data_IF_769085150612
#
_entry.id   IF_769085150612
#
_cell.length_a   1.000
_cell.length_b   1.000
_cell.length_c   1.000
_cell.angle_alpha   90.00
_cell.angle_beta   90.00
_cell.angle_gamma   90.00
#
_symmetry.space_group_name_H-M   'P 1'
#
loop_
_entity.id
_entity.type
_entity.pdbx_description
1 polymer ?
#
# COMPACT_ATOMS: atom_id res chain seq x y z
N UNK A 1 9.21 38.26 -10.56
CA UNK A 1 8.98 38.77 -11.43
C UNK A 1 7.93 37.31 -11.81
N UNK A 2 6.41 37.22 -12.04
CA UNK A 2 5.27 36.36 -12.14
C UNK A 2 5.68 34.82 -11.43
N UNK A 3 5.08 34.49 -10.89
CA UNK A 3 4.57 33.18 -11.21
C UNK A 3 3.48 33.25 -12.04
N UNK A 4 2.98 31.88 -13.06
CA UNK A 4 1.36 31.37 -13.94
C UNK A 4 2.47 30.82 -14.93
N UNK A 5 2.04 29.77 -16.03
CA UNK A 5 0.89 28.76 -15.61
C UNK A 5 1.88 28.05 -16.38
N UNK A 6 1.08 26.37 -15.87
CA UNK A 6 1.37 25.25 -16.52
C UNK A 6 0.61 24.17 -15.40
N UNK A 7 -0.45 24.43 -14.36
CA UNK A 7 -1.15 23.20 -14.48
C UNK A 7 -2.26 22.91 -15.73
N UNK A 8 -2.28 21.83 -15.87
CA UNK A 8 -3.32 20.94 -16.78
C UNK A 8 -2.94 20.39 -17.83
N UNK A 9 -2.53 19.06 -17.87
CA UNK A 9 -2.47 17.94 -18.87
C UNK A 9 -2.82 16.68 -17.94
N UNK A 10 -1.70 16.13 -16.52
CA UNK A 10 -1.28 15.39 -16.05
C UNK A 10 -2.48 14.84 -14.85
N UNK A 11 -3.85 15.42 -14.46
CA UNK A 11 -4.58 15.58 -13.95
C UNK A 11 -5.93 14.43 -14.18
N UNK A 12 -6.01 14.12 -15.34
CA UNK A 12 -7.31 13.42 -16.24
C UNK A 12 -7.03 11.82 -16.15
N UNK A 13 -5.98 11.29 -16.44
CA UNK A 13 -5.16 9.90 -16.47
C UNK A 13 -4.84 8.99 -15.31
N UNK A 14 -5.22 9.67 -13.95
CA UNK A 14 -5.01 9.03 -12.61
C UNK A 14 -6.45 8.56 -12.40
N UNK A 15 -7.98 8.93 -12.80
CA UNK A 15 -8.32 8.27 -12.45
C UNK A 15 -8.98 7.07 -13.20
N UNK A 16 -8.81 6.82 -14.49
CA UNK A 16 -8.83 5.71 -15.33
C UNK A 16 -8.02 4.53 -14.81
N UNK A 17 -6.72 5.12 -14.98
CA UNK A 17 -5.99 3.94 -14.47
C UNK A 17 -6.37 3.55 -12.64
N UNK A 18 -6.38 4.16 -12.43
CA UNK A 18 -6.24 3.94 -10.61
C UNK A 18 -8.12 3.09 -10.59
N UNK A 19 -9.05 3.73 -11.33
CA UNK A 19 -10.00 2.33 -11.49
C UNK A 19 -10.02 1.50 -12.35
N UNK A 20 -8.77 1.09 -13.21
CA UNK A 20 -8.31 0.02 -13.95
C UNK A 20 -7.77 -1.22 -12.96
N UNK A 21 -6.75 -0.40 -12.20
CA UNK A 21 -6.42 -1.34 -11.01
C UNK A 21 -7.15 -1.88 -10.06
N UNK A 22 -7.91 -1.40 -9.63
CA UNK A 22 -9.79 -1.87 -8.85
C UNK A 22 -10.12 -2.98 -9.23
N UNK A 23 -10.12 -2.46 -10.38
CA UNK A 23 -11.46 -3.57 -11.63
C UNK A 23 -10.48 -4.88 -11.35
N UNK A 24 -9.18 -4.46 -11.51
CA UNK A 24 -8.42 -5.66 -12.03
C UNK A 24 -8.68 -6.61 -10.89
N UNK A 25 -7.77 -5.87 -9.87
CA UNK A 25 -7.96 -6.39 -8.55
C UNK A 25 -9.00 -6.93 -8.07
N UNK A 26 -10.36 -6.45 -8.08
CA UNK A 26 -11.71 -6.89 -7.96
C UNK A 26 -11.83 -8.43 -8.62
N UNK A 27 -11.75 -8.07 -10.19
CA UNK A 27 -12.29 -9.53 -10.66
C UNK A 27 -10.92 -10.45 -10.26
N UNK A 28 -9.76 -10.32 -9.85
CA UNK A 28 -9.07 -11.15 -9.47
C UNK A 28 -9.73 -11.63 -7.82
N UNK A 29 -9.92 -11.01 -6.96
CA UNK A 29 -10.81 -11.46 -5.82
C UNK A 29 -11.45 -11.95 -6.14
N UNK A 30 -12.37 -11.92 -6.72
CA UNK A 30 -13.44 -13.10 -6.86
C UNK A 30 -13.37 -14.12 -7.73
N UNK A 31 -12.57 -14.41 -8.61
CA UNK A 31 -11.94 -15.50 -9.23
C UNK A 31 -11.09 -15.99 -8.30
N UNK A 32 -10.84 -15.67 -7.30
CA UNK A 32 -9.40 -15.75 -6.33
C UNK A 32 -9.20 -17.59 -6.84
N UNK A 33 -9.54 -18.67 -6.65
CA UNK A 33 -9.65 -19.91 -6.58
C UNK A 33 -9.00 -20.24 -8.41
N UNK A 34 -9.35 -19.53 -8.99
CA UNK A 34 -9.18 -19.83 -10.67
C UNK A 34 -7.21 -19.33 -10.87
N UNK A 35 -7.75 -17.87 -10.29
CA UNK A 35 -6.82 -16.88 -10.71
C UNK A 35 -5.56 -18.07 -9.78
N UNK A 36 -5.42 -18.35 -8.52
CA UNK A 36 -4.76 -18.93 -7.49
C UNK A 36 -3.61 -20.11 -8.31
N UNK A 37 -4.68 -20.95 -8.99
CA UNK A 37 -3.73 -21.94 -9.64
C UNK A 37 -3.52 -21.62 -10.72
N UNK A 38 -4.04 -20.47 -11.86
CA UNK A 38 -3.00 -20.23 -13.12
C UNK A 38 -1.91 -19.16 -12.60
N UNK A 39 -2.13 -18.80 -11.35
CA UNK A 39 -0.53 -18.16 -10.93
C UNK A 39 0.66 -19.10 -10.58
N UNK A 40 0.12 -20.22 -9.88
CA UNK A 40 0.82 -21.42 -9.42
C UNK A 40 1.99 -21.75 -10.89
N UNK A 41 1.11 -22.27 -11.87
CA UNK A 41 1.56 -22.23 -13.10
C UNK A 41 2.65 -21.58 -14.12
N UNK A 42 2.16 -20.12 -13.77
CA UNK A 42 2.73 -19.29 -14.76
C UNK A 42 3.77 -18.35 -13.98
N UNK A 43 3.80 -18.73 -12.37
CA UNK A 43 4.64 -17.83 -11.66
C UNK A 43 5.64 -17.05 -12.36
N UNK A 44 6.74 -17.76 -12.81
CA UNK A 44 8.15 -18.04 -13.58
C UNK A 44 7.76 -16.85 -14.29
N UNK A 45 6.67 -16.63 -15.72
CA UNK A 45 6.63 -15.69 -16.10
C UNK A 45 5.91 -14.47 -16.04
N UNK A 46 5.20 -14.42 -14.53
CA UNK A 46 5.02 -13.42 -14.48
C UNK A 46 5.95 -12.51 -13.60
N UNK A 47 7.16 -13.50 -13.10
CA UNK A 47 8.00 -12.53 -12.37
C UNK A 47 9.38 -12.09 -13.63
N UNK A 48 9.33 -12.94 -14.11
CA UNK A 48 10.13 -12.53 -15.50
C UNK A 48 9.57 -11.52 -15.93
N UNK A 49 8.05 -11.41 -16.53
CA UNK A 49 7.35 -9.79 -17.36
C UNK A 49 7.28 -9.11 -15.82
N UNK A 50 7.23 -9.13 -14.89
CA UNK A 50 7.33 -7.99 -14.47
C UNK A 50 8.42 -7.37 -13.55
N UNK A 51 10.01 -8.20 -13.78
CA UNK A 51 11.16 -7.71 -13.59
C UNK A 51 11.63 -6.66 -15.17
N UNK A 52 11.47 -7.22 -16.32
CA UNK A 52 11.30 -6.69 -17.57
C UNK A 52 10.90 -5.31 -17.50
N UNK A 53 9.60 -5.17 -17.21
CA UNK A 53 8.66 -3.95 -16.94
C UNK A 53 9.00 -2.90 -16.53
N UNK A 54 9.56 -3.22 -15.20
CA UNK A 54 10.47 -2.60 -13.69
C UNK A 54 11.73 -2.33 -14.21
N UNK A 55 12.41 -2.86 -15.08
CA UNK A 55 13.80 -2.20 -15.69
C UNK A 55 13.35 -1.43 -16.60
N UNK A 56 11.81 -2.18 -17.42
CA UNK A 56 12.05 -0.99 -18.51
C UNK A 56 11.48 0.80 -18.10
N UNK A 57 10.97 0.71 -17.20
CA UNK A 57 10.28 1.67 -16.49
C UNK A 57 11.04 2.47 -15.93
N UNK A 58 12.43 2.05 -15.00
CA UNK A 58 13.10 2.83 -14.11
C UNK A 58 13.91 3.03 -15.39
N UNK A 59 14.57 2.30 -16.51
CA UNK A 59 15.40 3.09 -17.96
C UNK A 59 14.66 4.49 -18.45
N UNK A 60 13.25 4.26 -18.70
CA UNK A 60 12.79 5.47 -19.04
C UNK A 60 12.22 6.55 -18.38
N UNK A 61 12.40 6.16 -16.60
CA UNK A 61 12.25 7.33 -15.70
C UNK A 61 13.78 7.94 -15.70
N UNK A 62 14.75 7.28 -15.69
CA UNK A 62 16.56 7.95 -15.84
C UNK A 62 16.77 8.57 -16.82
N UNK A 63 16.29 7.98 -18.43
CA UNK A 63 15.90 9.03 -19.38
C UNK A 63 15.41 9.93 -19.79
N UNK A 64 14.59 9.90 -19.21
CA UNK A 64 13.26 11.24 -18.81
C UNK A 64 14.58 12.07 -18.24
N UNK A 65 14.86 11.99 -17.09
CA UNK A 65 15.20 12.87 -16.37
C UNK A 65 16.64 13.52 -16.79
N UNK A 66 17.71 12.26 -17.81
CA UNK A 66 18.63 12.77 -18.18
C UNK A 66 18.79 13.47 -19.38
N UNK A 67 18.03 13.13 -20.25
CA UNK A 67 17.29 13.91 -21.57
C UNK A 67 16.64 15.04 -21.80
N UNK A 68 16.15 15.65 -21.20
CA UNK A 68 15.27 16.29 -20.97
C UNK A 68 13.81 16.20 -21.90
N UNK A 69 13.88 15.00 -22.07
CA UNK A 69 12.93 14.17 -23.00
C UNK A 69 11.73 13.68 -22.40
N UNK A 70 10.79 14.28 -21.97
CA UNK A 70 9.21 14.03 -21.61
C UNK A 70 8.35 13.16 -21.94
N UNK A 71 9.16 11.58 -21.48
CA UNK A 71 8.98 10.69 -21.69
C UNK A 71 7.25 10.35 -20.74
N UNK A 72 7.27 11.02 -19.94
CA UNK A 72 6.08 10.49 -19.11
C UNK A 72 4.53 10.75 -19.51
N UNK A 73 4.89 11.45 -21.11
CA UNK A 73 3.21 11.38 -21.78
C UNK A 73 3.66 10.01 -22.61
N UNK A 74 4.27 9.08 -22.82
CA UNK A 74 4.74 8.48 -23.59
C UNK A 74 4.07 6.92 -23.37
N UNK A 75 3.09 6.38 -24.21
CA UNK A 75 2.45 5.01 -23.90
C UNK A 75 3.31 4.14 -23.76
N UNK A 76 4.52 4.00 -23.14
CA UNK A 76 5.38 3.02 -22.76
C UNK A 76 5.89 3.33 -21.47
N UNK A 77 5.71 4.65 -21.34
CA UNK A 77 6.03 4.50 -19.83
C UNK A 77 4.44 4.33 -18.48
N UNK A 78 3.38 4.41 -19.32
CA UNK A 78 1.88 3.99 -18.86
C UNK A 78 2.07 2.68 -18.72
N UNK A 79 1.68 1.44 -20.34
CA UNK A 79 2.04 0.33 -19.92
C UNK A 79 3.15 -0.21 -19.08
N UNK A 80 4.53 0.27 -18.99
CA UNK A 80 5.45 -0.43 -18.35
C UNK A 80 5.16 -0.34 -16.89
N UNK A 81 4.98 0.56 -16.40
CA UNK A 81 4.47 0.87 -15.02
C UNK A 81 3.34 0.26 -14.64
N UNK A 82 1.90 0.33 -15.04
CA UNK A 82 0.67 -0.76 -15.03
C UNK A 82 1.24 -2.30 -15.14
N UNK A 83 1.82 -2.91 -16.14
CA UNK A 83 2.86 -4.13 -16.08
C UNK A 83 3.53 -4.71 -15.00
N UNK A 84 4.42 -3.40 -14.51
CA UNK A 84 5.63 -3.68 -12.98
C UNK A 84 4.45 -3.72 -11.84
N UNK A 85 3.02 -2.51 -11.85
CA UNK A 85 2.44 -2.87 -10.93
C UNK A 85 1.89 -3.96 -10.52
N UNK A 86 0.62 -4.34 -11.77
CA UNK A 86 0.00 -5.72 -11.43
C UNK A 86 1.04 -6.89 -11.49
N UNK A 87 2.24 -6.83 -12.08
CA UNK A 87 3.08 -8.07 -11.85
C UNK A 87 2.80 -7.81 -10.43
N UNK A 88 3.82 -6.91 -9.92
CA UNK A 88 4.20 -6.97 -8.49
C UNK A 88 3.19 -7.53 -7.44
N UNK A 89 1.91 -7.26 -7.65
CA UNK A 89 1.12 -7.27 -6.82
C UNK A 89 0.25 -8.81 -7.00
N UNK A 90 0.72 -9.59 -8.18
CA UNK A 90 0.36 -10.77 -8.75
C UNK A 90 1.85 -11.74 -7.42
N UNK A 91 2.73 -11.05 -7.97
CA UNK A 91 4.15 -12.27 -7.07
C UNK A 91 3.98 -11.90 -5.80
N UNK A 92 3.42 -10.79 -5.38
CA UNK A 92 2.87 -11.00 -3.70
C UNK A 92 2.14 -11.44 -3.04
N UNK A 93 0.90 -12.17 -4.06
CA UNK A 93 -0.52 -12.71 -3.55
C UNK A 93 0.59 -14.08 -3.80
N UNK A 94 1.33 -14.42 -4.77
CA UNK A 94 1.77 -15.83 -4.83
C UNK A 94 2.88 -15.99 -3.60
N UNK A 95 3.37 -14.31 -3.25
CA UNK A 95 4.32 -14.67 -1.91
C UNK A 95 3.52 -15.39 -0.68
N UNK A 96 2.67 -14.33 -0.27
CA UNK A 96 1.34 -14.59 0.69
C UNK A 96 0.84 -15.86 0.47
N UNK A 97 1.03 -16.46 -0.53
CA UNK A 97 0.45 -17.97 -0.63
C UNK A 97 1.33 -19.03 -0.13
N UNK A 98 2.65 -18.45 -0.50
CA UNK A 98 3.91 -19.51 -0.26
C UNK A 98 4.46 -19.22 1.19
N UNK A 99 3.87 -18.40 1.97
CA UNK A 99 4.13 -18.11 3.14
C UNK A 99 3.10 -18.82 3.88
N UNK A 100 1.99 -18.69 3.24
CA UNK A 100 0.75 -19.64 4.48
C UNK A 100 0.63 -21.04 4.23
N UNK A 101 1.61 -21.47 3.12
CA UNK A 101 1.86 -22.68 3.43
C UNK A 101 3.28 -23.26 4.42
N UNK A 102 4.54 -22.68 4.04
CA UNK A 102 5.39 -23.09 4.80
C UNK A 102 6.01 -22.65 6.22
N UNK A 103 5.26 -21.15 6.50
CA UNK A 103 5.18 -21.30 8.08
C UNK A 103 4.36 -20.24 8.52
N UNK A 104 4.00 -20.79 10.24
CA UNK A 104 3.15 -20.16 10.83
C UNK A 104 3.41 -18.51 11.47
N UNK A 105 4.60 -18.86 12.18
CA UNK A 105 5.27 -17.61 13.07
C UNK A 105 4.87 -16.02 11.87
N UNK A 106 5.78 -15.89 10.98
CA UNK A 106 5.41 -14.90 9.91
C UNK A 106 3.83 -14.31 9.80
N UNK A 107 2.54 -15.32 9.31
CA UNK A 107 1.48 -15.09 9.05
C UNK A 107 0.78 -14.76 10.35
N UNK A 108 1.11 -14.95 11.88
CA UNK A 108 0.29 -14.61 12.75
C UNK A 108 0.40 -13.06 12.70
N UNK A 109 1.49 -12.38 12.46
CA UNK A 109 1.93 -11.43 12.93
C UNK A 109 1.25 -10.41 11.81
N UNK A 110 1.31 -10.84 10.17
CA UNK A 110 1.11 -10.06 8.95
C UNK A 110 -0.68 -10.13 9.24
N UNK A 111 -1.40 -10.96 9.78
CA UNK A 111 -2.57 -11.24 10.50
C UNK A 111 -3.64 -10.31 11.19
N UNK A 112 -2.36 -10.29 12.07
CA UNK A 112 -2.80 -9.08 12.98
C UNK A 112 -2.51 -7.55 12.41
N UNK A 113 -1.53 -6.96 11.82
CA UNK A 113 -1.80 -6.05 10.91
C UNK A 113 -2.82 -6.12 9.96
N UNK A 114 -3.11 -6.71 9.25
CA UNK A 114 -4.13 -6.81 8.24
C UNK A 114 -5.63 -6.65 9.22
N UNK A 115 -5.46 -7.22 9.97
CA UNK A 115 -6.87 -7.12 11.23
C UNK A 115 -6.99 -5.46 11.25
N UNK A 116 -6.18 -4.69 11.55
CA UNK A 116 -6.26 -3.24 12.04
C UNK A 116 -5.70 -1.91 11.23
N UNK A 117 -5.58 -2.83 9.52
CA UNK A 117 -5.05 -2.29 8.72
C UNK A 117 -6.24 -0.84 8.56
N UNK A 118 -7.72 -0.99 8.48
CA UNK A 118 -8.65 0.19 8.39
C UNK A 118 -8.13 1.78 9.61
N UNK A 119 -7.84 1.18 10.55
CA UNK A 119 -7.47 1.40 11.94
C UNK A 119 -5.92 2.41 11.28
N UNK A 120 -4.84 1.76 10.81
CA UNK A 120 -4.14 2.17 10.18
C UNK A 120 -3.62 3.15 9.22
N UNK A 121 -4.69 2.92 8.38
CA UNK A 121 -4.64 3.96 7.48
C UNK A 121 -5.25 5.68 7.98
N UNK A 122 -6.15 5.07 9.11
CA UNK A 122 -6.97 6.34 8.94
C UNK A 122 -5.86 7.11 10.32
N UNK A 123 -5.02 6.33 11.18
CA UNK A 123 -4.62 7.10 12.06
C UNK A 123 -2.88 7.58 11.87
N UNK A 124 -2.25 6.75 10.71
CA UNK A 124 -1.40 7.16 10.28
C UNK A 124 -1.03 8.18 9.74
N UNK A 125 -1.80 9.34 8.50
CA UNK A 125 -1.77 10.53 8.92
C UNK A 125 -1.66 12.07 9.36
N UNK A 126 -2.37 11.46 10.37
CA UNK A 126 -2.23 12.56 11.64
C UNK A 126 -0.84 11.57 12.48
N UNK A 127 -0.33 10.51 12.90
CA UNK A 127 0.71 10.76 13.31
C UNK A 127 1.71 11.33 12.14
N UNK A 128 1.88 11.08 11.24
CA UNK A 128 2.71 11.53 10.33
C UNK A 128 3.16 12.91 10.33
N UNK A 129 1.98 13.33 10.52
CA UNK A 129 1.99 15.18 10.95
C UNK A 129 2.33 16.04 11.90
N UNK A 130 2.33 14.41 12.93
CA UNK A 130 2.40 15.35 14.22
C UNK A 130 4.19 15.12 14.30
N UNK A 131 4.57 13.73 14.11
CA UNK A 131 6.11 13.65 13.86
C UNK A 131 6.90 14.63 13.36
N UNK A 132 6.14 15.16 11.81
CA UNK A 132 6.74 16.45 11.29
C UNK A 132 6.84 17.25 11.49
N UNK A 133 6.01 17.43 12.39
CA UNK A 133 6.11 19.24 13.21
C UNK A 133 6.46 18.96 14.31
N UNK A 134 7.05 18.41 15.42
CA UNK A 134 8.52 17.92 16.34
C UNK A 134 9.71 17.83 16.01
N UNK A 135 9.72 17.30 14.67
CA UNK A 135 10.93 16.68 14.15
C UNK A 135 11.34 17.95 13.04
N UNK A 136 12.13 18.40 12.76
CA UNK A 136 12.69 18.88 11.43
C UNK A 136 13.77 17.70 10.64
N UNK A 137 13.09 18.40 9.56
CA UNK A 137 13.98 17.45 8.53
C UNK A 137 15.47 18.32 8.55
N UNK A 138 16.57 17.21 9.02
CA UNK A 138 18.05 17.15 8.46
C UNK A 138 18.26 18.20 7.40
N UNK A 139 19.15 18.68 7.17
CA UNK A 139 19.75 19.11 5.52
C UNK A 139 21.15 18.30 5.12
N UNK A 140 21.08 17.36 5.54
CA UNK A 140 21.98 16.37 5.50
C UNK A 140 21.23 15.05 4.48
N UNK A 141 21.01 14.89 3.63
CA UNK A 141 20.84 13.16 2.91
C UNK A 141 21.09 12.41 4.04
N UNK A 142 22.34 11.82 4.38
CA UNK A 142 22.01 10.80 5.03
C UNK A 142 20.95 11.05 6.21
N UNK A 143 21.22 12.09 6.69
CA UNK A 143 20.24 12.38 8.06
C UNK A 143 19.14 12.57 7.81
N UNK A 144 18.45 12.33 6.55
CA UNK A 144 17.57 12.34 5.92
C UNK A 144 16.29 11.18 5.66
N UNK A 145 17.44 10.40 5.10
CA UNK A 145 17.21 8.81 4.95
C UNK A 145 17.25 8.44 6.47
N UNK A 146 17.86 8.42 7.38
CA UNK A 146 17.83 7.84 8.38
C UNK A 146 16.62 8.73 9.43
N UNK A 147 15.80 9.75 9.24
CA UNK A 147 15.28 10.58 9.83
C UNK A 147 13.32 9.95 9.14
N UNK A 148 13.84 9.69 7.49
CA UNK A 148 12.50 9.35 7.08
C UNK A 148 12.56 8.04 7.63
N UNK A 149 13.48 6.94 7.51
CA UNK A 149 13.43 5.77 8.10
C UNK A 149 13.06 5.23 9.39
N UNK A 150 13.12 6.32 10.07
CA UNK A 150 13.11 6.31 11.94
C UNK A 150 11.63 6.62 11.87
N UNK A 151 11.53 7.88 11.26
CA UNK A 151 10.00 8.44 11.27
C UNK A 151 8.72 7.08 10.61
N UNK A 152 9.08 6.45 9.72
CA UNK A 152 8.31 5.26 9.47
C UNK A 152 7.98 4.63 10.17
N UNK A 153 8.92 3.97 10.96
CA UNK A 153 9.06 2.68 11.81
C UNK A 153 8.23 3.15 13.32
N UNK A 154 8.42 4.51 13.65
CA UNK A 154 7.39 4.84 15.01
C UNK A 154 6.18 5.54 14.86
N UNK A 155 6.06 6.57 13.20
CA UNK A 155 4.62 6.22 12.67
C UNK A 155 3.58 4.89 12.41
N UNK A 156 4.34 4.20 11.70
CA UNK A 156 3.68 2.52 11.54
C UNK A 156 3.52 1.99 13.33
N UNK A 157 4.13 1.81 13.92
CA UNK A 157 3.84 0.96 15.26
C UNK A 157 3.41 1.83 16.23
N UNK A 158 3.15 3.14 15.93
CA UNK A 158 2.24 4.42 17.02
C UNK A 158 0.55 4.00 16.25
N UNK A 159 0.21 4.31 14.78
CA UNK A 159 -0.82 3.68 14.40
C UNK A 159 -1.68 2.31 14.36
N UNK A 160 -0.56 1.32 14.62
CA UNK A 160 -0.90 -0.02 14.58
C UNK A 160 -1.13 -0.46 16.57
N UNK A 161 -0.66 0.44 17.09
CA UNK A 161 -0.98 0.39 18.64
C UNK A 161 -2.20 1.05 19.38
N UNK A 162 -2.00 2.31 18.32
CA UNK A 162 -3.41 3.20 18.64
C UNK A 162 -4.45 2.76 17.76
N UNK A 163 -4.63 1.87 16.94
CA UNK A 163 -5.90 1.07 16.40
C UNK A 163 -6.01 -0.33 17.07
N UNK A 164 -4.76 -0.94 17.44
CA UNK A 164 -5.42 -2.07 18.75
C UNK A 164 -5.79 -1.49 20.09
N UNK A 165 -5.32 -0.45 20.71
CA UNK A 165 -6.21 -0.04 21.76
C UNK A 165 -7.53 -0.19 21.43
N UNK A 166 -7.99 0.97 20.32
CA UNK A 166 -8.91 1.63 19.69
C UNK A 166 -10.41 0.54 19.58
N UNK A 167 -10.21 -0.66 19.13
CA UNK A 167 -10.56 -1.55 18.86
C UNK A 167 -10.87 -2.64 20.06
N UNK A 168 -10.08 -2.01 20.92
CA UNK A 168 -10.02 -3.47 22.39
C UNK A 168 -11.25 -2.33 23.31
N UNK A 169 -11.13 -1.04 23.15
CA UNK A 169 -11.94 -0.13 23.87
C UNK A 169 -13.24 -0.41 23.41
N UNK A 170 -13.62 0.06 22.12
CA UNK A 170 -14.79 -0.87 21.43
C UNK A 170 -15.25 -1.74 21.75
N UNK A 171 -14.50 -2.56 21.88
CA UNK A 171 -15.11 -4.00 21.97
C UNK A 171 -15.45 -4.01 23.48
N UNK A 172 -14.89 -3.44 24.79
CA UNK A 172 -15.13 -3.43 25.93
C UNK A 172 -16.46 -2.58 26.38
N UNK A 173 -16.78 -1.27 25.63
CA UNK A 173 -18.01 -0.38 25.87
C UNK A 173 -19.29 -1.31 24.82
N UNK A 174 -19.17 -2.50 24.19
CA UNK A 174 -20.38 -2.90 23.41
C UNK A 174 -20.27 -4.16 24.59
N UNK A 175 -19.29 -4.91 25.32
CA UNK A 175 -19.82 -6.05 26.36
C UNK A 175 -20.29 -5.33 27.27
N UNK A 176 -20.04 -3.86 28.18
CA UNK A 176 -20.66 -3.44 29.09
C UNK A 176 -22.33 -3.60 28.94
N UNK A 177 -23.07 -2.67 27.37
CA UNK A 177 -23.76 -2.05 26.69
C UNK A 177 -24.86 -3.28 27.32
N UNK A 178 -24.19 -4.84 26.59
CA UNK A 178 -24.79 -5.77 26.49
C UNK A 178 -25.62 -6.81 27.91
N UNK A 179 -24.55 -6.57 28.84
CA UNK A 179 -24.68 -6.93 29.88
C UNK A 179 -25.67 -5.87 30.74
N UNK A 180 -25.93 -4.29 30.26
CA UNK A 180 -26.42 -4.10 31.14
C UNK A 180 -28.12 -3.91 30.31
N UNK A 181 -28.26 -4.55 28.86
CA UNK A 181 -29.11 -4.68 28.61
C UNK A 181 -30.39 -6.24 28.54
N UNK A 182 -29.42 -7.16 28.84
CA UNK A 182 -30.00 -8.40 29.46
C UNK A 182 -30.75 -8.70 31.08
N UNK A 183 -30.13 -7.55 32.28
CA UNK A 183 -30.78 -7.16 33.45
C UNK A 183 -31.72 -6.54 32.90
N UNK A 184 -32.45 -5.75 32.14
CA UNK A 184 -33.60 -5.09 32.23
C UNK A 184 -34.55 -6.23 31.97
N UNK A 185 -34.24 -7.24 31.18
CA UNK A 185 -35.11 -8.53 30.47
C UNK A 185 -35.38 -9.44 31.72
N UNK A 186 -34.63 -9.44 32.86
CA UNK A 186 -34.81 -10.09 33.67
C UNK A 186 -35.56 -10.02 35.27
N UNK A 187 -35.51 -8.55 35.23
CA UNK A 187 -36.12 -7.55 36.15
C UNK A 187 -38.06 -7.02 35.66
#
# INVERSE_FOLDING_TARGET
MSRTSRCGAADGLLSPTYFAYFLIGGYLGINYVIFKSWTERNIIWILFITFISGITYVGLLIASHYSNLLFENSPWYDISVLLYSVGIGVSFLWLGHLLLNNSYAPIRWLNSISSYSFGIYLTHPFLLSSYKYFNEAPGSIWGYNLYTFIGFFIVFIGAWYLSYVFRKLISWMIMIYQKSGTQKLQS
#
